data_IF_549745276155
#
_entry.id   IF_549745276155
#
_cell.length_a   1.000
_cell.length_b   1.000
_cell.length_c   1.000
_cell.angle_alpha   90.00
_cell.angle_beta   90.00
_cell.angle_gamma   90.00
#
_symmetry.space_group_name_H-M   'P 1'
#
loop_
_entity.id
_entity.type
_entity.pdbx_description
1 polymer ?
#
# COMPACT_ATOMS: atom_id res chain seq x y z
N UNK A 1 8.49 -39.53 1.31
CA UNK A 1 7.06 -38.87 1.21
C UNK A 1 7.63 -37.83 2.65
N UNK A 2 8.50 -36.44 2.20
CA UNK A 2 8.36 -35.52 3.66
C UNK A 2 7.53 -34.67 3.57
N UNK A 3 6.53 -34.84 4.27
CA UNK A 3 5.49 -33.56 4.47
C UNK A 3 6.30 -31.93 5.37
N UNK A 4 6.36 -31.60 3.91
CA UNK A 4 7.13 -30.24 4.48
C UNK A 4 6.08 -29.36 4.93
N UNK A 5 5.57 -29.29 6.43
CA UNK A 5 4.37 -28.89 6.74
C UNK A 5 4.76 -26.96 7.12
N UNK A 6 4.80 -26.34 6.12
CA UNK A 6 5.24 -25.03 6.11
C UNK A 6 4.11 -24.46 6.91
N UNK A 7 4.43 -24.25 8.44
CA UNK A 7 3.75 -23.22 9.45
C UNK A 7 3.63 -21.86 9.20
N UNK A 8 2.37 -21.77 8.64
CA UNK A 8 1.79 -20.93 7.70
C UNK A 8 1.12 -19.48 8.50
N UNK A 9 1.97 -19.22 9.71
CA UNK A 9 1.24 -18.64 10.90
C UNK A 9 2.06 -18.65 12.08
N UNK A 10 3.44 -17.76 11.60
CA UNK A 10 3.82 -16.88 12.62
C UNK A 10 3.30 -16.07 13.02
N UNK A 11 2.69 -15.27 14.13
CA UNK A 11 2.35 -14.32 14.28
C UNK A 11 3.44 -13.76 15.42
N UNK A 12 3.79 -12.38 15.42
CA UNK A 12 5.00 -12.06 16.41
C UNK A 12 4.63 -10.56 16.87
N UNK A 13 4.79 -9.69 17.60
CA UNK A 13 4.97 -9.09 17.89
C UNK A 13 6.01 -8.10 17.32
N UNK A 14 5.89 -6.97 16.81
CA UNK A 14 7.07 -5.95 16.38
C UNK A 14 6.44 -4.65 16.61
N UNK A 15 8.12 -3.35 15.93
CA UNK A 15 7.51 -2.43 15.67
C UNK A 15 8.51 -1.94 14.52
N UNK A 16 7.94 -1.26 13.77
CA UNK A 16 8.20 -0.85 12.17
C UNK A 16 8.20 0.83 11.63
N UNK A 17 9.50 1.19 12.00
CA UNK A 17 10.04 2.33 10.99
C UNK A 17 9.84 2.68 9.20
N UNK A 18 8.85 3.69 8.82
CA UNK A 18 8.17 3.89 7.75
C UNK A 18 8.90 4.87 7.09
N UNK A 19 9.80 5.64 7.43
CA UNK A 19 10.97 6.08 6.92
C UNK A 19 10.17 7.70 5.99
N UNK A 20 10.75 7.45 4.78
CA UNK A 20 10.36 8.92 3.68
C UNK A 20 9.23 7.71 2.97
N UNK A 21 7.60 8.50 2.69
CA UNK A 21 7.21 7.41 2.03
C UNK A 21 6.10 8.69 1.39
N UNK A 22 5.38 8.50 0.27
CA UNK A 22 4.13 8.66 -0.23
C UNK A 22 2.79 8.00 -0.06
N UNK A 23 1.83 8.87 0.82
CA UNK A 23 0.26 8.50 0.86
C UNK A 23 -0.93 9.04 0.23
N UNK A 24 -1.80 8.15 0.00
CA UNK A 24 -3.22 9.31 -0.87
C UNK A 24 -4.18 7.79 -0.12
N UNK A 25 -5.36 8.75 -0.08
CA UNK A 25 -6.19 8.01 0.29
C UNK A 25 -7.50 7.23 -0.76
N UNK A 26 -7.33 6.49 -1.22
CA UNK A 26 -8.17 6.15 -2.53
C UNK A 26 -9.60 5.69 -1.49
N UNK A 27 -10.87 6.49 -2.41
CA UNK A 27 -11.82 6.40 -2.59
C UNK A 27 -12.54 5.71 -3.94
N UNK A 28 -13.26 4.44 -3.42
CA UNK A 28 -13.47 3.50 -4.58
C UNK A 28 -13.38 2.13 -4.42
N UNK A 29 -13.56 1.46 -5.74
CA UNK A 29 -13.39 -0.30 -5.56
C UNK A 29 -12.50 -0.20 -5.85
N UNK A 30 -11.59 -1.88 -5.26
CA UNK A 30 -10.18 -1.91 -5.57
C UNK A 30 -9.56 -2.22 -6.43
N UNK A 31 -10.07 -2.55 -7.61
CA UNK A 31 -9.73 -2.66 -9.24
C UNK A 31 -9.10 -1.26 -9.89
N UNK A 32 -9.80 0.49 -9.16
CA UNK A 32 -9.56 1.61 -9.87
C UNK A 32 -8.33 2.01 -9.21
N UNK A 33 -7.59 1.54 -8.26
CA UNK A 33 -6.27 1.78 -7.55
C UNK A 33 -5.16 2.14 -8.27
N UNK A 34 -5.11 1.90 -9.63
CA UNK A 34 -3.92 2.49 -10.13
C UNK A 34 -4.31 3.47 -11.01
N UNK A 35 -5.66 3.95 -10.75
CA UNK A 35 -5.67 5.53 -10.73
C UNK A 35 -5.07 6.36 -9.43
N UNK A 36 -5.08 5.92 -8.11
CA UNK A 36 -4.74 6.57 -7.33
C UNK A 36 -3.10 6.49 -7.43
N UNK A 37 -2.38 5.26 -7.92
CA UNK A 37 -1.02 4.72 -7.88
C UNK A 37 -0.19 5.76 -8.85
N UNK A 38 -1.11 6.66 -10.56
CA UNK A 38 -0.97 7.16 -11.39
C UNK A 38 -0.52 8.63 -10.62
N UNK A 39 -1.98 8.99 -9.83
CA UNK A 39 -1.31 10.52 -9.06
C UNK A 39 -0.24 10.36 -8.16
N UNK A 40 -0.13 9.19 -7.45
CA UNK A 40 1.18 9.26 -6.61
C UNK A 40 2.53 9.14 -7.51
N UNK A 41 2.39 8.50 -8.48
CA UNK A 41 3.81 8.33 -9.37
C UNK A 41 4.28 10.18 -9.81
N UNK A 42 2.86 10.17 -10.34
CA UNK A 42 3.38 12.01 -10.67
C UNK A 42 3.39 13.12 -9.73
N UNK A 43 2.89 13.01 -8.80
CA UNK A 43 3.10 13.89 -7.59
C UNK A 43 4.76 13.18 -7.15
N UNK A 44 5.23 12.26 -7.34
CA UNK A 44 7.00 11.38 -6.37
C UNK A 44 7.50 12.53 -8.15
N UNK A 45 7.53 12.09 -9.08
CA UNK A 45 8.18 12.79 -10.08
C UNK A 45 8.38 14.60 -9.95
N UNK A 46 7.25 14.91 -9.93
CA UNK A 46 7.46 16.53 -10.19
C UNK A 46 8.05 16.76 -8.29
N UNK A 47 7.99 16.28 -7.56
CA UNK A 47 9.08 16.37 -6.23
C UNK A 47 10.42 16.10 -6.51
N UNK A 48 11.02 15.81 -7.28
CA UNK A 48 12.04 14.90 -7.50
C UNK A 48 12.47 13.84 -6.29
N UNK A 49 11.08 12.75 -6.63
CA UNK A 49 10.99 11.58 -5.75
C UNK A 49 10.85 10.46 -6.68
N UNK A 50 11.52 9.41 -6.58
CA UNK A 50 11.28 7.88 -6.54
C UNK A 50 10.89 6.89 -5.49
N UNK A 51 10.07 5.89 -5.96
CA UNK A 51 9.79 4.58 -5.17
C UNK A 51 11.11 3.97 -4.77
N UNK A 52 11.77 4.02 -3.73
CA UNK A 52 12.44 3.13 -3.65
C UNK A 52 12.13 1.91 -3.38
N UNK A 53 11.08 0.90 -3.35
CA UNK A 53 10.51 -0.42 -3.30
C UNK A 53 9.69 -1.26 -4.07
N UNK A 54 9.57 -1.93 -4.43
CA UNK A 54 8.40 -2.54 -5.38
C UNK A 54 7.21 -2.58 -4.67
N UNK A 55 7.37 -2.85 -3.43
CA UNK A 55 5.66 -3.40 -2.46
C UNK A 55 4.97 -1.71 -2.35
N UNK A 56 3.99 -2.09 -1.89
CA UNK A 56 2.98 -0.95 -1.33
C UNK A 56 2.72 -1.48 -0.39
N UNK A 57 2.19 -0.60 0.43
CA UNK A 57 1.55 -0.60 2.10
C UNK A 57 -0.12 -0.66 1.54
N UNK A 58 -1.19 -1.34 1.86
CA UNK A 58 -2.28 -1.11 1.79
C UNK A 58 -3.26 -0.99 3.46
N UNK A 59 -4.04 -0.15 3.59
CA UNK A 59 -4.37 0.27 5.16
C UNK A 59 -6.02 0.16 4.67
N UNK A 60 -6.91 -1.02 5.03
CA UNK A 60 -8.31 -0.62 4.82
C UNK A 60 -9.01 -0.02 5.79
N UNK A 61 -9.40 0.68 5.61
CA UNK A 61 -9.82 1.64 6.81
C UNK A 61 -11.70 1.45 7.02
N UNK A 62 -12.32 0.09 6.11
CA UNK A 62 -13.38 0.41 5.90
C UNK A 62 -13.85 -1.20 6.02
N UNK A 63 -14.21 -2.28 6.26
CA UNK A 63 -15.03 -3.32 5.85
C UNK A 63 -15.65 -3.27 4.44
N UNK A 64 -15.02 -4.23 3.58
CA UNK A 64 -15.51 -4.36 2.34
C UNK A 64 -16.82 -5.20 1.95
N UNK A 65 -17.52 -5.76 2.95
CA UNK A 65 -18.90 -6.50 3.23
C UNK A 65 -19.53 -5.93 3.34
N UNK A 66 -19.19 -4.44 4.08
CA UNK A 66 -20.27 -3.64 4.86
C UNK A 66 -20.40 -2.33 4.21
N UNK A 67 -20.01 -1.91 3.48
CA UNK A 67 -19.66 -0.60 2.84
C UNK A 67 -19.98 -0.69 0.94
N UNK A 68 -20.37 0.17 0.33
CA UNK A 68 -20.34 0.37 -0.73
C UNK A 68 -19.50 0.38 -1.76
N UNK A 69 -19.01 -0.41 -3.24
CA UNK A 69 -17.50 -0.27 -3.74
C UNK A 69 -17.43 1.26 -3.94
N UNK A 70 -18.18 1.86 -4.08
CA UNK A 70 -18.10 3.63 -4.41
C UNK A 70 -17.99 4.38 -3.02
N UNK A 71 -17.91 3.24 -1.92
CA UNK A 71 -17.11 4.56 -0.25
C UNK A 71 -16.35 3.96 0.17
N UNK A 72 -15.95 2.61 -0.33
CA UNK A 72 -14.69 2.13 0.66
C UNK A 72 -13.55 2.99 0.57
N UNK A 73 -12.52 2.43 1.61
CA UNK A 73 -11.26 3.54 1.82
C UNK A 73 -10.34 2.71 2.32
N UNK A 74 -9.51 2.76 1.04
CA UNK A 74 -8.05 2.52 1.67
C UNK A 74 -6.97 3.46 1.27
N UNK A 75 -6.04 3.53 2.10
CA UNK A 75 -4.75 4.21 2.38
C UNK A 75 -3.80 3.27 1.36
N UNK A 76 -3.63 3.71 0.21
CA UNK A 76 -2.54 3.34 -0.41
C UNK A 76 -0.86 4.12 0.06
N UNK A 77 0.48 3.32 0.20
CA UNK A 77 1.42 3.86 0.63
C UNK A 77 2.38 3.16 0.11
N UNK A 78 3.27 4.03 0.03
CA UNK A 78 5.21 3.56 -0.71
C UNK A 78 5.98 4.36 -0.19
N UNK A 79 7.01 3.21 -0.07
CA UNK A 79 8.38 4.53 0.71
C UNK A 79 9.41 5.11 -0.93
N UNK A 80 9.32 6.43 -0.53
CA UNK A 80 10.26 6.79 -1.78
C UNK A 80 11.50 7.36 -0.94
N UNK A 81 12.56 7.66 -2.15
CA UNK A 81 13.83 8.25 -1.89
C UNK A 81 13.59 9.07 -3.22
N UNK A 82 15.27 10.17 -2.77
CA UNK A 82 15.59 11.80 -3.41
C UNK A 82 15.93 10.83 -5.11
N UNK A 83 15.20 11.81 -6.27
CA UNK A 83 15.78 11.62 -7.53
C UNK A 83 17.15 12.02 -8.07
N UNK A 84 18.05 10.99 -7.39
CA UNK A 84 19.27 11.84 -7.71
C UNK A 84 19.66 12.13 -9.50
#
# INVERSE_FOLDING_TARGET
>A
MQENTMNRFKVSFDSMEHGMCVEILHVGPFDDEPESFQKMDGFTALNGLKRSEKWHCEIYLNNAKRVLPGKLKTILRYHVEESL
#
